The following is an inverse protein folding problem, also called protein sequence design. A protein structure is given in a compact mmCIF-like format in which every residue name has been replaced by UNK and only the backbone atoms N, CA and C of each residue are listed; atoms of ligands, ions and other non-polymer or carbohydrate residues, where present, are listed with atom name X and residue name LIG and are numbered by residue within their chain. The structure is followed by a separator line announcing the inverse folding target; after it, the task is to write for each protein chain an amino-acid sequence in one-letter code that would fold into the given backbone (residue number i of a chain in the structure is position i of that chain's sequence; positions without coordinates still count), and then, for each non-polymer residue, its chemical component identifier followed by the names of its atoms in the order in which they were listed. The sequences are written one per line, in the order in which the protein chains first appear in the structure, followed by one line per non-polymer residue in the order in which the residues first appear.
data_IF_475799391940
#
_entry.id   IF_475799391940
#
_cell.length_a   1.000
_cell.length_b   1.000
_cell.length_c   1.000
_cell.angle_alpha   90.00
_cell.angle_beta   90.00
_cell.angle_gamma   90.00
#
_symmetry.space_group_name_H-M   'P 1'
#
loop_
_entity.id
_entity.type
_entity.pdbx_description
1 polymer ?
#
# COMPACT_ATOMS: atom_id res chain seq x y z
N UNK A 1 -25.55 -2.99 -2.85
CA UNK A 1 -24.07 -4.07 -3.43
C UNK A 1 -22.65 -3.01 -3.11
N UNK A 2 -21.79 -3.25 -3.17
CA UNK A 2 -20.92 -3.31 -2.86
C UNK A 2 -20.46 -1.76 -4.01
N UNK A 3 -20.66 -2.18 -5.27
CA UNK A 3 -20.83 -1.39 -6.40
C UNK A 3 -21.45 -0.47 -6.36
N UNK A 4 -22.58 -0.52 -5.88
CA UNK A 4 -23.52 0.61 -5.91
C UNK A 4 -23.18 1.30 -4.94
N UNK A 5 -22.86 1.46 -3.50
CA UNK A 5 -21.82 2.02 -2.63
C UNK A 5 -21.50 3.29 -2.84
N UNK A 6 -20.07 2.27 -3.41
CA UNK A 6 -19.01 3.17 -3.87
C UNK A 6 -19.43 4.33 -5.31
N UNK A 7 -20.10 3.47 -5.74
CA UNK A 7 -20.71 5.09 -6.97
C UNK A 7 -21.47 6.27 -6.80
N UNK A 8 -21.57 5.84 -5.14
CA UNK A 8 -22.02 7.49 -4.79
C UNK A 8 -20.83 8.22 -4.29
N UNK A 9 -19.70 7.67 -4.17
CA UNK A 9 -18.44 8.43 -4.02
C UNK A 9 -18.38 9.32 -5.41
N UNK A 10 -18.36 10.27 -5.24
CA UNK A 10 -17.94 11.47 -6.51
C UNK A 10 -16.47 11.20 -6.88
N UNK A 11 -16.30 11.40 -8.13
CA UNK A 11 -14.84 11.51 -8.19
C UNK A 11 -13.84 10.59 -7.64
N UNK A 12 -14.52 9.00 -7.21
CA UNK A 12 -13.20 8.17 -6.59
C UNK A 12 -12.56 7.59 -7.65
N UNK A 13 -11.50 7.13 -7.29
CA UNK A 13 -9.66 7.10 -8.10
C UNK A 13 -9.68 5.49 -7.56
N UNK A 14 -10.55 4.26 -8.06
CA UNK A 14 -10.15 2.54 -7.57
C UNK A 14 -9.48 1.78 -8.81
N UNK A 15 -9.06 1.13 -8.02
CA UNK A 15 -8.30 0.29 -9.12
C UNK A 15 -7.86 -1.59 -7.90
N UNK A 16 -8.38 -2.09 -9.29
CA UNK A 16 -8.28 -3.50 -8.55
C UNK A 16 -6.47 -4.23 -8.45
N UNK A 17 -6.56 -4.26 -6.93
CA UNK A 17 -5.30 -5.11 -6.46
C UNK A 17 -5.09 -6.29 -5.93
N UNK A 18 -6.20 -7.33 -6.68
CA UNK A 18 -6.72 -8.80 -6.08
C UNK A 18 -5.43 -9.78 -6.13
N UNK A 19 -5.24 -9.48 -7.27
CA UNK A 19 -4.58 -10.89 -8.24
C UNK A 19 -3.84 -11.70 -7.10
N UNK A 20 -2.88 -11.81 -6.03
CA UNK A 20 -2.39 -12.08 -4.79
C UNK A 20 -3.60 -13.29 -4.07
N UNK A 21 -4.46 -13.10 -3.96
CA UNK A 21 -5.72 -13.19 -3.12
C UNK A 21 -6.46 -13.97 -3.58
N UNK A 22 -7.10 -13.59 -4.98
CA UNK A 22 -8.04 -13.98 -5.60
C UNK A 22 -8.56 -14.90 -5.39
N UNK A 23 -10.01 -15.65 -6.00
CA UNK A 23 -10.39 -17.06 -5.60
C UNK A 23 -10.26 -17.87 -6.38
N UNK A 24 -10.23 -16.89 -7.47
CA UNK A 24 -9.73 -17.56 -9.32
C UNK A 24 -9.79 -16.80 -9.87
N UNK A 25 -9.12 -17.08 -11.17
CA UNK A 25 -8.42 -15.98 -12.79
C UNK A 25 -10.11 -15.48 -12.97
N UNK A 26 -10.70 -16.49 -13.20
CA UNK A 26 -12.19 -16.07 -13.86
C UNK A 26 -12.85 -15.66 -12.89
N UNK A 27 -12.89 -15.46 -11.81
CA UNK A 27 -13.25 -14.67 -10.63
C UNK A 27 -13.00 -13.32 -10.87
N UNK A 28 -11.71 -12.74 -10.66
CA UNK A 28 -11.58 -11.96 -10.50
C UNK A 28 -11.43 -11.02 -12.03
N UNK A 29 -11.58 -11.90 -13.12
CA UNK A 29 -11.87 -11.53 -14.38
C UNK A 29 -13.65 -10.46 -14.40
N UNK A 30 -14.29 -11.10 -13.90
CA UNK A 30 -15.85 -10.87 -13.91
C UNK A 30 -15.43 -9.93 -12.73
N UNK A 31 -15.16 -9.68 -11.77
CA UNK A 31 -14.95 -8.73 -10.69
C UNK A 31 -14.33 -7.51 -11.34
N UNK A 32 -13.46 -7.46 -12.46
CA UNK A 32 -12.83 -6.21 -13.00
C UNK A 32 -14.04 -5.52 -13.83
N UNK A 33 -14.67 -6.35 -14.89
CA UNK A 33 -15.62 -6.54 -15.26
C UNK A 33 -17.17 -5.80 -14.94
N UNK A 34 -17.48 -6.13 -13.52
CA UNK A 34 -18.39 -5.97 -13.21
C UNK A 34 -18.09 -4.38 -12.50
N UNK A 35 -17.33 -3.92 -11.96
CA UNK A 35 -16.73 -2.71 -11.06
C UNK A 35 -16.45 -1.83 -12.56
N UNK A 36 -15.67 -2.40 -13.99
CA UNK A 36 -15.71 -1.59 -14.57
C UNK A 36 -17.01 -0.61 -15.61
N UNK A 37 -18.14 -1.78 -15.42
CA UNK A 37 -19.60 -1.10 -15.33
C UNK A 37 -19.95 -0.24 -14.45
N UNK A 38 -20.05 -0.49 -13.25
CA UNK A 38 -20.45 0.02 -12.19
C UNK A 38 -19.94 1.41 -11.91
N UNK A 39 -18.77 1.62 -11.58
CA UNK A 39 -17.85 2.09 -11.62
C UNK A 39 -17.43 3.85 -12.33
N UNK A 40 -17.60 3.05 -13.62
CA UNK A 40 -17.15 3.83 -14.82
C UNK A 40 -15.75 4.46 -15.27
N UNK A 41 -15.78 5.60 -15.27
CA UNK A 41 -14.38 6.58 -14.79
C UNK A 41 -14.07 5.96 -13.11
N UNK A 42 -14.38 5.95 -12.02
CA UNK A 42 -14.24 6.21 -11.15
C UNK A 42 -13.18 4.84 -11.00
N UNK A 43 -13.70 3.82 -11.80
CA UNK A 43 -12.26 2.59 -12.20
C UNK A 43 -11.32 3.06 -13.04
N UNK A 44 -10.19 3.14 -12.11
CA UNK A 44 -9.06 3.93 -13.25
C UNK A 44 -8.07 2.36 -13.49
N UNK A 45 -7.93 1.25 -13.16
CA UNK A 45 -7.41 0.37 -13.60
C UNK A 45 -7.41 -1.24 -12.88
N UNK A 46 -6.57 -1.71 -13.28
CA UNK A 46 -6.02 -3.20 -12.39
C UNK A 46 -4.50 -3.34 -12.47
N UNK A 47 -4.14 -3.72 -11.35
CA UNK A 47 -2.62 -4.12 -11.44
C UNK A 47 -2.34 -5.72 -11.88
N UNK A 48 -3.31 -6.40 -12.26
CA UNK A 48 -2.90 -7.45 -13.04
C UNK A 48 -2.99 -7.05 -14.58
N UNK A 49 -1.76 -6.99 -14.87
CA UNK A 49 -1.08 -6.49 -16.25
C UNK A 49 -1.98 -6.99 -17.94
N UNK A 50 -2.27 -8.77 -17.46
CA UNK A 50 -2.92 -9.43 -18.53
C UNK A 50 -4.62 -8.70 -17.69
N UNK A 51 -5.41 -8.61 -16.82
CA UNK A 51 -6.26 -8.10 -17.43
C UNK A 51 -6.99 -6.49 -17.51
N UNK A 52 -5.99 -5.91 -17.71
CA UNK A 52 -5.25 -5.03 -18.17
C UNK A 52 -5.09 -4.75 -19.51
N UNK A 53 -4.65 -5.20 -20.17
CA UNK A 53 -4.26 -6.08 -21.55
C UNK A 53 -5.74 -6.07 -22.19
N UNK A 54 -6.45 -7.21 -21.55
CA UNK A 54 -7.83 -7.93 -22.03
C UNK A 54 -9.31 -7.38 -22.16
N UNK A 55 -8.85 -5.81 -21.59
CA UNK A 55 -9.85 -5.48 -20.92
C UNK A 55 -10.14 -3.66 -21.82
N UNK A 56 -8.77 -3.32 -22.08
CA UNK A 56 -8.58 -1.92 -22.68
C UNK A 56 -8.28 -0.95 -21.15
N UNK A 57 -7.79 -1.89 -20.04
CA UNK A 57 -7.84 -0.85 -18.91
C UNK A 57 -6.23 -0.44 -18.35
N UNK A 58 -6.12 0.44 -17.67
CA UNK A 58 -4.88 0.84 -17.45
C UNK A 58 -4.06 -0.46 -16.30
N UNK A 59 -2.67 -0.14 -16.70
CA UNK A 59 -2.01 -1.08 -15.41
C UNK A 59 -1.51 -0.10 -14.87
N UNK A 60 -2.09 -0.58 -13.30
CA UNK A 60 -1.50 0.07 -11.71
C UNK A 60 -0.45 -0.36 -11.12
N UNK A 61 0.36 0.44 -10.60
CA UNK A 61 1.28 -0.28 -10.31
C UNK A 61 2.16 0.80 -9.13
N UNK A 62 2.54 0.37 -8.08
CA UNK A 62 3.88 1.27 -8.08
C UNK A 62 5.28 0.37 -7.61
N UNK A 63 5.74 0.65 -6.48
CA UNK A 63 7.49 0.06 -5.73
C UNK A 63 6.59 -1.10 -5.07
N UNK A 64 7.38 -1.82 -3.93
CA UNK A 64 6.86 -2.92 -2.96
C UNK A 64 7.48 -2.68 -2.03
N UNK A 65 7.76 -2.88 -1.14
CA UNK A 65 8.73 -3.00 -0.02
C UNK A 65 9.73 -4.09 -0.12
N UNK A 66 9.56 -4.87 -1.09
CA UNK A 66 10.84 -5.35 -1.51
C UNK A 66 12.41 -4.75 -2.00
N UNK A 67 12.18 -4.04 -2.61
CA UNK A 67 12.69 -3.00 -2.59
C UNK A 67 14.20 -2.60 -1.41
N UNK A 68 13.39 -1.76 -0.32
CA UNK A 68 13.99 -1.34 0.72
C UNK A 68 14.53 -2.41 1.34
N UNK A 69 13.81 -3.17 1.24
CA UNK A 69 14.19 -4.62 2.51
C UNK A 69 15.19 -4.91 1.73
N UNK A 70 15.16 -5.87 0.55
CA UNK A 70 16.56 -5.55 -0.20
C UNK A 70 17.73 -5.09 0.16
N UNK A 71 18.20 -3.42 0.00
CA UNK A 71 18.83 -2.65 -0.07
C UNK A 71 19.11 -2.66 1.87
N UNK A 72 18.28 -2.57 2.39
CA UNK A 72 18.80 -2.88 3.87
C UNK A 72 19.26 -3.86 4.31
N UNK A 73 19.01 -5.20 3.51
CA UNK A 73 20.02 -6.61 3.77
C UNK A 73 21.07 -6.20 3.60
N UNK A 74 21.54 -5.41 2.27
CA UNK A 74 23.05 -5.40 1.46
C UNK A 74 23.51 -4.33 1.89
N UNK A 75 23.05 -3.30 3.16
CA UNK A 75 23.29 -2.50 3.91
C UNK A 75 24.77 -3.15 4.81
N UNK A 76 26.16 -2.37 4.81
CA UNK A 76 27.42 -2.89 5.56
C UNK A 76 27.07 -2.37 7.02
N UNK A 77 26.35 -1.65 7.45
CA UNK A 77 26.53 -0.59 8.39
C UNK A 77 25.22 -0.04 9.05
N UNK A 78 24.80 0.56 10.18
CA UNK A 78 23.67 0.96 10.56
C UNK A 78 23.53 2.15 9.55
N UNK A 79 24.68 2.95 9.33
CA UNK A 79 24.75 4.09 8.26
C UNK A 79 23.59 4.09 7.13
N UNK A 80 24.47 3.02 6.13
CA UNK A 80 23.85 2.27 5.12
C UNK A 80 22.73 2.13 5.60
N UNK A 81 22.30 1.20 6.47
CA UNK A 81 20.92 0.83 6.48
C UNK A 81 19.91 2.04 7.21
N UNK A 82 20.39 2.79 7.98
CA UNK A 82 19.24 4.14 7.85
C UNK A 82 18.72 4.77 6.40
N UNK A 83 19.92 4.66 5.62
CA UNK A 83 19.41 5.62 4.23
C UNK A 83 19.18 4.91 3.09
N UNK A 84 19.12 3.32 3.61
CA UNK A 84 18.78 2.14 2.62
C UNK A 84 16.89 2.72 1.56
N UNK A 85 16.15 2.87 2.54
CA UNK A 85 14.90 3.40 1.79
C UNK A 85 15.20 4.79 0.64
N UNK A 86 16.07 5.76 1.56
CA UNK A 86 15.78 7.21 0.20
C UNK A 86 17.05 6.48 -1.13
N UNK A 87 17.90 5.76 -0.51
CA UNK A 87 18.96 5.31 -1.78
C UNK A 87 18.00 4.36 -2.96
N UNK A 88 16.44 3.67 -2.35
CA UNK A 88 15.83 2.96 -3.60
C UNK A 88 15.24 4.18 -4.24
N UNK A 89 14.42 5.07 -3.60
CA UNK A 89 13.80 5.85 -3.74
C UNK A 89 14.49 7.25 -4.93
N UNK A 90 16.03 7.34 -4.68
CA UNK A 90 16.98 7.59 -5.60
C UNK A 90 17.43 7.15 -6.89
N UNK A 91 17.43 5.91 -6.45
CA UNK A 91 17.67 4.95 -7.79
C UNK A 91 16.05 4.93 -8.64
N UNK A 92 14.86 4.98 -8.09
CA UNK A 92 13.97 4.73 -8.71
C UNK A 92 13.39 6.14 -9.71
N UNK A 93 13.59 7.41 -9.12
CA UNK A 93 13.34 8.37 -9.67
C UNK A 93 14.56 8.76 -11.26
N UNK A 94 15.63 7.66 -10.90
CA UNK A 94 16.59 7.85 -12.38
C UNK A 94 16.12 7.56 -13.61
N UNK A 95 15.40 6.23 -13.07
CA UNK A 95 14.32 4.98 -13.97
C UNK A 95 13.12 5.54 -14.61
N UNK A 96 11.95 6.00 -13.29
CA UNK A 96 11.19 6.48 -13.71
C UNK A 96 10.82 8.00 -13.16
N UNK A 97 9.44 8.07 -13.50
CA UNK A 97 9.14 9.43 -13.09
C UNK A 97 7.45 10.25 -13.35
N UNK A 98 7.25 10.87 -12.80
CA UNK A 98 5.46 11.53 -12.94
C UNK A 98 4.36 10.86 -11.73
N UNK A 99 3.67 10.44 -12.32
CA UNK A 99 2.88 9.47 -11.63
C UNK A 99 3.22 8.06 -10.77
N UNK A 100 4.31 7.73 -11.38
CA UNK A 100 5.42 6.38 -10.61
C UNK A 100 5.95 7.02 -9.38
N UNK A 101 6.31 8.19 -8.72
CA UNK A 101 7.16 8.85 -7.95
C UNK A 101 5.98 8.86 -6.79
N UNK A 102 5.69 7.38 -6.21
CA UNK A 102 4.75 7.16 -5.05
C UNK A 102 5.94 6.61 -4.14
N UNK A 103 6.08 6.95 -2.95
CA UNK A 103 6.74 6.60 -1.63
C UNK A 103 6.12 5.67 -0.97
N UNK A 104 6.89 4.77 -0.72
CA UNK A 104 6.22 3.87 0.66
C UNK A 104 7.36 3.38 1.50
N UNK A 105 6.67 4.32 2.55
CA UNK A 105 6.65 4.83 3.85
C UNK A 105 7.37 3.72 5.09
N UNK A 106 6.37 2.12 4.96
CA UNK A 106 6.40 1.99 6.00
C UNK A 106 6.97 0.68 6.10
N UNK A 107 8.20 0.80 5.22
CA UNK A 107 9.27 -0.90 5.05
C UNK A 107 9.74 -1.10 6.54
N UNK A 108 10.24 0.27 7.08
CA UNK A 108 11.07 0.52 8.23
C UNK A 108 10.12 1.87 9.39
N UNK A 109 8.85 1.66 9.08
CA UNK A 109 7.96 2.70 10.26
C UNK A 109 7.74 4.14 9.40
N UNK A 110 6.94 4.62 9.14
CA UNK A 110 6.85 5.98 8.80
C UNK A 110 6.81 7.17 9.10
N UNK A 111 7.07 6.78 10.73
CA UNK A 111 7.88 8.49 11.42
C UNK A 111 8.77 8.23 11.54
N UNK A 112 9.75 7.58 11.16
CA UNK A 112 11.32 6.95 11.44
C UNK A 112 11.51 7.84 9.27
N UNK A 113 10.99 7.14 8.49
CA UNK A 113 10.70 7.59 7.22
C UNK A 113 10.54 9.14 7.11
N UNK A 114 9.50 9.69 7.67
CA UNK A 114 9.67 11.07 7.33
C UNK A 114 10.37 12.08 8.07
N UNK A 115 11.02 11.62 8.96
CA UNK A 115 11.77 12.25 10.66
C UNK A 115 13.21 12.44 9.28
N UNK A 116 13.53 11.45 8.91
CA UNK A 116 15.24 11.72 8.19
C UNK A 116 14.96 12.11 6.58
N UNK A 117 13.30 11.56 5.90
CA UNK A 117 13.34 12.19 4.46
C UNK A 117 13.93 13.10 4.33
N UNK A 118 15.09 13.03 2.98
CA UNK A 118 15.59 14.10 1.99
C UNK A 118 14.48 14.82 1.74
N UNK A 119 15.13 16.48 1.11
CA UNK A 119 13.88 17.92 0.82
C UNK A 119 13.09 17.10 -0.38
N UNK A 120 14.06 16.75 -1.57
CA UNK A 120 13.43 16.41 -2.79
C UNK A 120 12.45 14.92 -2.38
N UNK A 121 12.31 14.39 -1.60
CA UNK A 121 11.18 13.31 -1.40
C UNK A 121 9.69 14.19 -1.17
N UNK A 122 9.87 15.09 -0.61
CA UNK A 122 8.11 15.97 -0.59
C UNK A 122 8.00 16.40 -2.18
N UNK A 123 8.44 16.12 -2.70
CA UNK A 123 8.30 16.73 -4.50
C UNK A 123 7.89 15.89 -5.14
N UNK A 124 7.97 14.61 -4.91
CA UNK A 124 7.50 13.15 -5.38
C UNK A 124 6.71 13.32 -4.74
N UNK A 125 5.32 12.87 -6.21
CA UNK A 125 3.62 12.94 -6.66
C UNK A 125 2.65 12.44 -5.68
N UNK A 126 3.06 11.26 -4.42
CA UNK A 126 2.47 10.73 -3.70
C UNK A 126 3.32 9.73 -2.74
N UNK A 127 2.29 9.35 -1.51
CA UNK A 127 2.83 8.02 -0.73
C UNK A 127 1.59 7.26 -1.04
N UNK A 128 2.06 5.94 -0.63
CA UNK A 128 1.01 4.81 -0.07
C UNK A 128 1.40 4.49 1.20
N UNK A 129 0.69 4.65 2.44
CA UNK A 129 0.18 4.23 3.46
C UNK A 129 0.30 2.71 3.50
N UNK A 130 0.49 1.54 4.49
CA UNK A 130 0.00 0.44 3.93
C UNK A 130 0.30 -0.61 5.32
N UNK A 131 0.07 0.11 6.61
CA UNK A 131 0.31 -0.82 7.29
C UNK A 131 -0.03 0.13 8.64
N UNK A 132 -0.33 1.09 8.79
CA UNK A 132 -1.01 1.69 9.93
C UNK A 132 -2.43 2.43 9.33
N UNK A 133 -3.46 2.69 10.19
CA UNK A 133 -5.28 3.23 9.99
C UNK A 133 -4.90 4.42 9.18
N UNK A 134 -5.25 4.07 7.64
CA UNK A 134 -5.78 4.88 6.54
C UNK A 134 -5.65 6.48 7.20
N UNK A 135 -6.82 6.96 7.67
CA UNK A 135 -7.06 8.20 8.39
C UNK A 135 -5.45 8.91 9.48
N UNK A 136 -4.99 7.90 10.27
CA UNK A 136 -3.85 8.49 10.93
C UNK A 136 -2.84 8.54 9.88
N UNK A 137 -2.35 7.63 9.40
CA UNK A 137 -1.05 7.72 8.39
C UNK A 137 -1.53 9.08 7.09
N UNK A 138 -2.42 8.93 6.34
CA UNK A 138 -2.59 9.87 5.87
C UNK A 138 -2.64 11.54 6.66
N UNK A 139 -3.15 11.41 7.81
CA UNK A 139 -2.77 13.28 8.36
C UNK A 139 -1.46 13.50 8.59
N UNK A 140 -0.22 12.29 9.06
CA UNK A 140 0.71 12.44 9.38
C UNK A 140 1.49 12.77 8.13
N UNK A 141 1.15 12.37 6.92
CA UNK A 141 1.84 12.49 5.50
C UNK A 141 1.34 14.01 5.60
N UNK A 142 -0.06 14.46 5.21
CA UNK A 142 -0.44 15.62 4.68
C UNK A 142 0.07 16.97 5.80
N UNK A 143 0.45 16.52 7.05
CA UNK A 143 1.17 17.51 8.09
C UNK A 143 2.56 17.53 7.62
N UNK A 144 3.06 16.56 6.84
CA UNK A 144 4.36 16.45 6.57
C UNK A 144 4.80 17.34 5.79
N UNK A 145 3.88 17.28 4.31
CA UNK A 145 3.70 17.69 3.26
C UNK A 145 3.93 19.19 3.67
N UNK A 146 2.61 20.05 4.31
CA UNK A 146 2.55 21.09 4.72
C UNK A 146 3.68 21.49 5.39
N UNK A 147 4.48 21.18 6.54
CA UNK A 147 6.12 21.40 7.09
C UNK A 147 6.97 21.56 6.20
N UNK A 148 6.93 20.79 5.12
CA UNK A 148 7.96 21.35 4.26
C UNK A 148 7.08 22.18 3.32
N UNK A 149 6.37 22.76 3.53
CA UNK A 149 6.03 24.01 2.70
C UNK A 149 5.13 23.79 0.96
N UNK A 150 4.83 22.58 1.31
CA UNK A 150 4.12 21.84 -0.30
C UNK A 150 2.66 21.22 -0.07
N UNK A 151 1.96 22.12 -0.81
CA UNK A 151 0.58 22.02 -1.19
C UNK A 151 0.21 20.59 -1.02
N UNK A 152 -0.94 19.79 -0.06
CA UNK A 152 -1.33 18.59 -0.22
C UNK A 152 -2.49 18.52 -1.31
N UNK A 153 -2.67 19.25 -1.41
CA UNK A 153 -3.99 19.08 -2.89
C UNK A 153 -3.15 18.90 -4.04
N UNK A 154 -2.27 18.90 -4.32
CA UNK A 154 -1.12 18.26 -5.65
C UNK A 154 -0.96 17.25 -5.06
N UNK A 155 -0.63 16.74 -4.25
CA UNK A 155 -0.34 15.31 -3.70
C UNK A 155 -1.51 14.42 -4.25
N UNK A 156 -0.45 12.97 -3.62
CA UNK A 156 -1.56 11.87 -4.41
C UNK A 156 -1.30 10.68 -2.80
N UNK A 157 -2.32 10.68 -2.16
CA UNK A 157 -2.56 9.15 -0.88
C UNK A 157 -2.84 8.15 -2.10
N UNK A 158 -2.27 7.21 -1.91
CA UNK A 158 -2.54 5.89 -2.05
C UNK A 158 -2.79 4.43 -1.44
N UNK A 159 -4.53 4.72 -1.30
CA UNK A 159 -4.52 3.46 0.51
C UNK A 159 -4.87 2.18 -0.36
N UNK A 160 -3.75 1.29 0.06
CA UNK A 160 -3.97 -0.35 -0.53
C UNK A 160 -4.27 -1.15 0.59
N UNK A 161 -4.28 -0.85 2.17
CA UNK A 161 -4.23 -1.75 3.48
C UNK A 161 -5.49 -2.31 3.90
N UNK A 162 -6.17 -3.82 3.09
CA UNK A 162 -7.11 -4.70 3.72
C UNK A 162 -8.35 -3.92 3.53
N UNK A 163 -8.87 -2.81 2.49
CA UNK A 163 -9.21 -2.22 2.14
C UNK A 163 -10.83 -2.68 2.18
N UNK A 164 -12.02 -2.36 2.77
CA UNK A 164 -13.46 -2.63 2.31
C UNK A 164 -14.13 -1.33 1.84
N UNK A 165 -15.47 -1.62 1.59
CA UNK A 165 -16.01 -0.41 1.13
C UNK A 165 -16.36 0.26 2.06
N UNK A 166 -16.29 0.16 3.45
CA UNK A 166 -16.93 0.98 4.31
C UNK A 166 -15.56 1.86 5.02
N UNK A 167 -14.13 1.47 5.14
CA UNK A 167 -13.50 2.09 5.16
C UNK A 167 -12.72 3.20 4.22
N UNK A 168 -13.50 2.66 2.70
CA UNK A 168 -13.10 3.35 1.62
C UNK A 168 -13.76 4.75 1.53
N UNK A 169 -15.19 4.27 1.86
CA UNK A 169 -16.30 5.57 2.63
C UNK A 169 -15.53 6.43 3.16
N UNK A 170 -15.09 6.04 4.38
CA UNK A 170 -14.46 6.56 6.03
C UNK A 170 -13.64 7.24 5.29
N UNK A 171 -12.56 6.61 4.85
CA UNK A 171 -11.56 7.40 4.03
C UNK A 171 -11.30 8.66 2.94
N UNK A 172 -12.33 8.34 2.05
CA UNK A 172 -12.85 9.29 1.14
C UNK A 172 -13.57 10.52 1.81
N UNK A 173 -14.20 10.63 2.68
CA UNK A 173 -14.92 11.79 3.32
C UNK A 173 -14.25 12.77 4.22
N UNK A 174 -13.04 12.07 4.54
CA UNK A 174 -11.89 12.45 5.43
C UNK A 174 -11.05 13.35 4.93
N UNK A 175 -10.63 12.71 3.45
CA UNK A 175 -10.07 13.58 2.66
C UNK A 175 -10.11 14.33 1.36
N UNK A 176 -11.23 14.16 1.49
CA UNK A 176 -12.15 14.46 -0.19
C UNK A 176 -11.56 16.27 -0.03
N UNK A 177 -10.92 16.75 -1.47
CA UNK A 177 -11.17 17.87 -1.28
C UNK A 177 -9.55 18.83 -0.92
N UNK A 178 -8.83 17.53 0.35
CA UNK A 178 -7.87 17.96 0.78
C UNK A 178 -6.52 17.53 0.16
N UNK A 179 -6.38 15.96 -0.63
CA UNK A 179 -5.64 15.83 -1.11
C UNK A 179 -6.24 14.63 -2.66
N UNK A 180 -5.57 14.51 -3.42
CA UNK A 180 -5.81 13.55 -4.19
C UNK A 180 -5.85 12.02 -3.56
N UNK A 181 -6.73 11.31 -4.06
CA UNK A 181 -6.68 9.83 -3.72
C UNK A 181 -6.99 8.67 -4.58
N UNK A 182 -6.39 7.74 -4.12
CA UNK A 182 -6.40 6.56 -4.93
C UNK A 182 -7.03 5.39 -3.64
N UNK A 183 -7.42 4.31 -4.28
CA UNK A 183 -7.40 3.51 -3.80
C UNK A 183 -7.41 1.61 -4.24
N UNK A 184 -6.49 0.65 -3.95
CA UNK A 184 -6.34 -0.37 -4.25
C UNK A 184 -7.07 -1.41 -3.65
N UNK A 185 -7.84 -1.75 -4.25
CA UNK A 185 -8.65 -2.75 -3.73
C UNK A 185 -8.98 -4.62 -3.81
N UNK A 186 -8.30 -5.15 -2.97
CA UNK A 186 -7.51 -6.00 -3.45
C UNK A 186 -8.50 -7.57 -2.77
N UNK A 187 -8.72 -8.24 -1.16
CA UNK A 187 -9.26 -9.60 -1.45
C UNK A 187 -10.34 -9.24 -0.92
N UNK A 188 -10.88 -7.99 -0.67
CA UNK A 188 -12.60 -7.66 -0.36
C UNK A 188 -13.10 -7.67 -1.91
N UNK A 189 -12.02 -7.25 -2.74
CA UNK A 189 -12.77 -7.20 -4.16
C UNK A 189 -13.30 -8.58 -4.80
N UNK A 190 -12.05 -9.11 -4.70
CA UNK A 190 -11.45 -10.63 -5.36
C UNK A 190 -11.77 -11.67 -4.73
N UNK A 191 -12.20 -12.18 -3.37
CA UNK A 191 -12.34 -12.86 -2.79
C UNK A 191 -13.17 -13.02 -1.64
N UNK A 192 -14.19 -12.10 -1.67
CA UNK A 192 -15.09 -12.06 -0.82
C UNK A 192 -16.30 -13.18 -0.73
N UNK A 193 -16.40 -14.30 -0.12
CA UNK A 193 -17.40 -15.12 -0.68
C UNK A 193 -17.71 -15.40 1.03
N UNK A 194 -17.21 -14.52 2.54
CA UNK A 194 -18.10 -14.86 3.53
C UNK A 194 -19.37 -15.11 3.49
N UNK A 195 -20.17 -15.93 4.51
CA UNK A 195 -21.47 -16.50 4.31
C UNK A 195 -22.00 -16.56 2.60
N UNK A 196 -21.23 -17.08 1.70
CA UNK A 196 -21.81 -17.60 0.89
C UNK A 196 -22.15 -19.08 0.73
N UNK A 197 -21.47 -19.59 1.55
CA UNK A 197 -21.28 -21.35 1.57
C UNK A 197 -22.68 -21.75 2.23
N UNK A 198 -23.23 -22.52 1.14
CA UNK A 198 -25.17 -23.04 1.91
C UNK A 198 -24.88 -24.08 3.13
N UNK A 199 -24.13 -24.26 3.69
CA UNK A 199 -23.82 -25.00 5.14
C UNK A 199 -23.31 -24.39 6.06
N UNK A 200 -23.42 -23.27 6.05
CA UNK A 200 -22.88 -22.08 6.64
C UNK A 200 -20.92 -21.68 7.25
N UNK A 201 -20.67 -23.16 6.20
CA UNK A 201 -18.69 -23.45 6.88
C UNK A 201 -18.24 -21.40 6.45
N UNK A 202 -17.17 -21.60 6.62
CA UNK A 202 -16.04 -20.36 6.25
C UNK A 202 -15.18 -20.96 5.20
N UNK A 203 -15.46 -22.30 4.65
CA UNK A 203 -14.50 -22.96 3.87
C UNK A 203 -13.90 -22.42 2.18
N UNK A 204 -14.75 -20.77 2.29
CA UNK A 204 -14.50 -19.96 1.13
C UNK A 204 -14.01 -18.95 1.64
N UNK A 205 -13.42 -18.54 3.25
CA UNK A 205 -13.17 -17.44 3.53
C UNK A 205 -11.73 -16.97 3.04
N UNK A 206 -11.23 -15.95 3.08
CA UNK A 206 -9.26 -15.78 2.25
C UNK A 206 -8.97 -16.12 3.21
N UNK A 207 -7.47 -17.07 2.91
CA UNK A 207 -6.47 -17.06 3.46
C UNK A 207 -5.39 -15.97 3.71
N UNK A 208 -4.78 -15.82 5.07
CA UNK A 208 -3.86 -15.40 5.07
C UNK A 208 -2.52 -15.72 4.67
N UNK A 209 -2.32 -15.58 3.50
CA UNK A 209 -1.25 -16.14 2.85
C UNK A 209 -0.04 -14.57 2.41
N UNK A 210 1.38 -14.69 2.46
CA UNK A 210 2.46 -13.90 2.40
C UNK A 210 3.38 -14.87 1.52
N UNK A 211 4.35 -14.19 0.91
CA UNK A 211 5.41 -14.44 -0.26
C UNK A 211 6.38 -13.21 0.42
N UNK A 212 7.63 -13.38 1.14
CA UNK A 212 8.17 -12.11 1.30
C UNK A 212 9.87 -12.49 0.58
N UNK A 213 10.73 -11.29 0.58
CA UNK A 213 11.95 -11.51 1.09
C UNK A 213 12.46 -11.90 2.35
N UNK A 214 13.38 -12.75 2.41
CA UNK A 214 13.99 -13.88 3.47
C UNK A 214 15.13 -13.44 3.63
N UNK A 215 15.84 -13.46 2.76
CA UNK A 215 17.15 -13.21 2.79
C UNK A 215 18.29 -12.48 1.45
N UNK A 216 18.74 -12.06 0.86
CA UNK A 216 19.87 -11.52 0.31
C UNK A 216 21.41 -11.84 0.54
N UNK A 217 21.83 -12.08 -0.36
CA UNK A 217 23.51 -12.66 -0.09
C UNK A 217 24.00 -13.04 1.49
N UNK A 218 22.99 -14.31 1.31
CA UNK A 218 23.03 -14.88 2.98
C UNK A 218 22.53 -13.78 4.24
N UNK A 219 22.02 -12.97 3.93
CA UNK A 219 21.62 -11.77 4.91
C UNK A 219 20.14 -11.45 5.10
N UNK A 220 20.00 -12.26 6.19
CA UNK A 220 18.48 -11.70 6.92
C UNK A 220 17.72 -10.48 6.04
N UNK A 221 16.09 -10.57 5.65
CA UNK A 221 15.71 -9.32 5.14
C UNK A 221 14.89 -9.38 6.34
N UNK A 222 14.70 -7.91 6.50
CA UNK A 222 13.75 -7.09 7.69
C UNK A 222 12.55 -6.51 6.94
N UNK A 223 11.36 -6.47 7.53
CA UNK A 223 10.47 -5.36 7.25
C UNK A 223 9.91 -4.98 8.73
N UNK A 224 9.99 -4.02 9.35
CA UNK A 224 8.93 -3.60 10.73
C UNK A 224 8.02 -2.99 10.79
N UNK A 225 7.00 -2.41 9.15
CA UNK A 225 5.69 -2.03 9.15
C UNK A 225 5.34 -0.82 10.28
N UNK A 226 4.76 0.00 10.36
CA UNK A 226 4.01 0.69 11.36
C UNK A 226 2.99 -0.49 12.07
N UNK A 227 2.77 -1.22 12.01
CA UNK A 227 2.21 -2.42 12.52
C UNK A 227 3.18 -3.68 13.36
N UNK A 228 3.39 -3.57 14.54
CA UNK A 228 4.82 -4.72 14.49
C UNK A 228 4.28 -5.96 15.17
N UNK A 229 2.71 -6.39 14.65
CA UNK A 229 2.29 -7.36 14.11
C UNK A 229 2.34 -8.23 12.87
N UNK A 230 2.87 -7.21 11.78
CA UNK A 230 3.19 -7.56 10.83
C UNK A 230 4.39 -7.13 10.05
N UNK A 231 5.81 -7.11 11.33
CA UNK A 231 7.01 -7.31 10.99
C UNK A 231 7.44 -9.08 10.87
N UNK A 232 8.32 -8.98 9.80
CA UNK A 232 9.00 -10.18 9.48
C UNK A 232 10.49 -10.12 9.69
N UNK A 233 11.17 -11.11 9.50
CA UNK A 233 12.75 -11.12 9.92
C UNK A 233 13.21 -11.65 11.19
N UNK A 234 14.34 -11.97 11.61
CA UNK A 234 14.77 -13.13 12.62
C UNK A 234 15.04 -11.75 13.84
N UNK A 235 14.44 -12.44 15.21
CA UNK A 235 14.35 -11.51 16.00
C UNK A 235 15.30 -10.66 16.33
N UNK A 236 17.01 -10.91 15.81
CA UNK A 236 18.08 -9.82 17.00
C UNK A 236 17.65 -8.79 15.02
N UNK A 237 17.83 -9.36 14.51
CA UNK A 237 17.35 -8.57 12.94
C UNK A 237 16.71 -7.11 13.42
N UNK A 238 15.18 -7.51 13.65
CA UNK A 238 14.10 -6.95 14.35
C UNK A 238 14.64 -5.73 15.13
N UNK A 239 15.39 -6.19 16.28
CA UNK A 239 16.02 -5.32 17.48
C UNK A 239 16.83 -4.34 17.10
N UNK A 240 17.76 -5.07 15.84
CA UNK A 240 18.79 -4.26 15.13
C UNK A 240 18.16 -2.79 14.19
N UNK A 241 17.20 -3.24 13.65
CA UNK A 241 16.67 -2.28 12.82
C UNK A 241 15.61 -1.26 13.45
N UNK A 242 15.24 -1.67 14.73
CA UNK A 242 14.81 -1.13 15.82
C UNK A 242 15.52 0.15 16.67
N UNK A 243 16.69 -0.35 17.18
CA UNK A 243 18.00 0.30 17.45
C UNK A 243 18.07 2.13 16.01
N UNK A 244 18.15 1.46 15.24
CA UNK A 244 18.13 2.60 13.70
C UNK A 244 17.33 3.04 13.32
N UNK A 245 16.26 2.86 13.71
CA UNK A 245 14.90 3.55 12.89
C UNK A 245 14.00 3.88 13.99
N UNK A 246 14.16 3.10 15.60
CA UNK A 246 13.13 3.60 16.42
C UNK A 246 11.94 2.84 16.11
N UNK A 247 11.32 3.47 17.08
CA UNK A 247 9.91 2.38 17.46
C UNK A 247 8.95 3.21 17.36
N UNK A 248 8.73 4.69 17.32
CA UNK A 248 7.60 5.86 17.32
C UNK A 248 6.95 5.80 15.96
N UNK A 249 5.47 5.84 16.68
CA UNK A 249 4.57 5.53 15.64
C UNK A 249 3.83 4.18 15.22
N UNK A 250 4.67 2.78 15.58
CA UNK A 250 4.31 1.77 15.55
C UNK A 250 3.07 1.32 16.27
N UNK A 251 1.86 0.95 16.38
CA UNK A 251 1.05 0.76 17.11
C UNK A 251 0.52 -0.56 16.53
N UNK A 252 -0.12 -1.29 17.62
CA UNK A 252 -0.22 -3.09 17.14
C UNK A 252 -1.77 -3.06 16.85
N UNK A 253 -2.33 -3.39 15.97
CA UNK A 253 -3.50 -3.80 15.42
C UNK A 253 -3.61 -5.10 15.03
N UNK A 254 -4.81 -5.32 15.10
CA UNK A 254 -5.41 -6.92 14.43
C UNK A 254 -4.69 -7.21 13.17
N UNK A 255 -4.59 -8.23 12.27
CA UNK A 255 -3.70 -8.39 10.89
C UNK A 255 -5.15 -8.86 10.11
N UNK A 256 -5.78 -7.98 9.51
CA UNK A 256 -7.03 -8.28 9.05
C UNK A 256 -6.48 -9.11 7.55
N UNK A 257 -7.17 -9.74 6.82
CA UNK A 257 -7.19 -10.37 5.56
C UNK A 257 -8.07 -10.10 4.37
#
# INVERSE_FOLDING_TARGET
TKVERLRQLENLKLSDFGTRRRHGFLWQRWCVEAVKEGLGPSFIGTSNVLLAMDNDLEAIGTNAHELPMVAAALAKDDEELRWAPYRILDQWRQTYGGNLLIALPDAFGTKAFLRDAPEWVADWTGFRPDSAPSIQAGEEIVAWWKKKGRNPRDKLLVFSDAMDVGSIEETYHHFAGRVRLSFGWGTNLTNDFVGCTPDGSFNLDPISLVCKVSSVDGRPAVKLSDNPEKATGLPSEIERYLRVFGDAGRVRTPVLV
#
